data_IF_760098708965
#
_entry.id   IF_760098708965
#
_cell.length_a   1.000
_cell.length_b   1.000
_cell.length_c   1.000
_cell.angle_alpha   90.00
_cell.angle_beta   90.00
_cell.angle_gamma   90.00
#
_symmetry.space_group_name_H-M   'P 1'
#
loop_
_entity.id
_entity.type
_entity.pdbx_description
1 polymer ?
#
# COMPACT_ATOMS: atom_id res chain seq x y z
N UNK A 1 -1.70 28.27 -10.64
CA UNK A 1 -0.60 27.43 -12.16
C UNK A 1 -1.60 26.18 -12.65
N UNK A 2 -1.78 26.34 -13.89
CA UNK A 2 -2.40 25.20 -14.11
C UNK A 2 -1.94 24.50 -15.10
N UNK A 3 -1.38 23.04 -15.11
CA UNK A 3 -0.82 22.37 -16.21
C UNK A 3 -1.63 21.45 -17.24
N UNK A 4 -1.68 21.02 -18.13
CA UNK A 4 -2.92 20.34 -18.91
C UNK A 4 -1.76 19.23 -19.93
N UNK A 5 -2.53 18.14 -20.48
CA UNK A 5 -1.83 17.36 -20.98
C UNK A 5 -0.63 16.44 -20.33
N UNK A 6 -0.55 16.68 -18.95
CA UNK A 6 0.14 15.88 -17.89
C UNK A 6 -0.02 14.07 -17.66
N UNK A 7 0.99 13.32 -18.09
CA UNK A 7 0.68 11.89 -18.54
C UNK A 7 1.59 11.41 -17.12
N UNK A 8 2.58 12.12 -16.62
CA UNK A 8 3.21 11.14 -15.51
C UNK A 8 4.07 12.74 -14.93
N UNK A 9 3.25 12.55 -13.38
CA UNK A 9 3.89 13.51 -11.91
C UNK A 9 4.81 11.92 -11.19
N UNK A 10 5.96 12.58 -11.06
CA UNK A 10 6.65 12.05 -9.87
C UNK A 10 7.05 13.07 -8.52
N UNK A 11 6.52 13.04 -7.51
CA UNK A 11 6.60 13.15 -6.30
C UNK A 11 8.22 13.48 -5.95
N UNK A 12 8.27 14.21 -4.88
CA UNK A 12 9.90 14.31 -4.50
C UNK A 12 9.70 13.47 -2.54
N UNK A 13 10.74 14.29 -2.25
CA UNK A 13 10.90 14.09 -0.43
C UNK A 13 10.35 14.62 0.32
N UNK A 14 9.30 16.20 -0.13
CA UNK A 14 8.18 16.52 0.34
C UNK A 14 7.36 16.44 0.43
N UNK A 15 6.44 16.52 1.09
CA UNK A 15 4.87 16.35 1.30
C UNK A 15 4.43 16.84 -0.23
N UNK A 16 3.83 16.35 -0.77
CA UNK A 16 3.01 17.30 -1.81
C UNK A 16 1.77 16.94 -2.06
N UNK A 17 1.64 18.10 -2.46
CA UNK A 17 -0.50 17.92 -2.34
C UNK A 17 -0.92 18.17 -3.87
N UNK A 18 -1.37 17.15 -4.61
CA UNK A 18 -1.84 16.86 -5.61
C UNK A 18 -2.92 16.67 -6.61
N UNK A 19 -3.54 17.92 -6.79
CA UNK A 19 -5.58 17.48 -7.94
C UNK A 19 -5.09 17.34 -9.06
N UNK A 20 -5.39 16.18 -9.30
CA UNK A 20 -5.77 15.82 -10.89
C UNK A 20 -7.23 16.46 -10.99
N UNK A 21 -7.35 17.36 -12.12
CA UNK A 21 -8.77 18.44 -12.45
C UNK A 21 -8.99 17.74 -13.37
N UNK A 22 -8.43 17.27 -14.50
CA UNK A 22 -8.80 16.65 -15.58
C UNK A 22 -7.67 15.40 -16.35
N UNK A 23 -7.62 15.11 -17.32
CA UNK A 23 -6.77 13.82 -18.06
C UNK A 23 -7.24 12.39 -17.90
N UNK A 24 -6.75 11.62 -18.67
CA UNK A 24 -6.79 9.91 -18.58
C UNK A 24 -5.65 9.52 -18.58
N UNK A 25 -5.43 8.70 -17.85
CA UNK A 25 -4.23 7.79 -17.44
C UNK A 25 -3.05 8.35 -17.13
N UNK A 26 -3.03 8.93 -15.84
CA UNK A 26 -2.18 9.82 -15.22
C UNK A 26 -1.07 8.87 -14.78
N UNK A 27 -0.15 8.42 -15.00
CA UNK A 27 0.75 7.98 -13.78
C UNK A 27 1.63 8.57 -12.73
N UNK A 28 1.00 8.74 -11.67
CA UNK A 28 1.74 8.97 -10.13
C UNK A 28 2.68 8.06 -9.89
N UNK A 29 3.49 9.00 -9.68
CA UNK A 29 5.18 8.01 -8.63
C UNK A 29 5.00 9.02 -7.59
N UNK A 30 4.32 8.08 -6.06
CA UNK A 30 4.52 8.50 -5.41
C UNK A 30 5.65 8.73 -4.44
N UNK A 31 5.82 9.70 -4.05
CA UNK A 31 7.01 10.52 -3.31
C UNK A 31 6.26 10.33 -1.58
N UNK A 32 7.01 11.08 -0.71
CA UNK A 32 7.02 10.85 0.77
C UNK A 32 5.90 11.63 1.09
N UNK A 33 5.02 11.15 1.97
CA UNK A 33 3.56 11.95 2.54
C UNK A 33 3.03 12.22 1.72
N UNK A 34 2.77 12.27 -0.08
CA UNK A 34 1.95 12.57 -0.72
C UNK A 34 1.07 12.68 -0.85
N UNK A 35 0.00 13.62 -1.34
CA UNK A 35 -1.99 13.45 -0.83
C UNK A 35 -2.42 14.04 -2.60
N UNK A 36 -2.77 12.74 -3.15
CA UNK A 36 -3.66 12.52 -4.42
C UNK A 36 -4.87 12.92 -4.43
N UNK A 37 -5.62 13.93 -4.97
CA UNK A 37 -6.90 13.59 -5.54
C UNK A 37 -6.66 13.19 -7.04
N UNK A 38 -7.02 12.33 -7.28
CA UNK A 38 -7.41 11.65 -8.79
C UNK A 38 -8.32 12.76 -9.36
N UNK A 39 -8.67 12.61 -11.04
CA UNK A 39 -10.16 13.08 -11.61
C UNK A 39 -10.96 12.30 -11.66
N UNK A 40 -12.13 12.45 -11.17
CA UNK A 40 -13.39 11.26 -11.66
C UNK A 40 -13.62 11.69 -13.10
N UNK A 41 -12.70 10.41 -13.76
CA UNK A 41 -12.87 10.31 -15.22
C UNK A 41 -12.45 8.86 -15.75
N UNK A 42 -12.63 8.54 -17.41
CA UNK A 42 -12.53 7.40 -17.79
C UNK A 42 -11.11 7.85 -18.40
N UNK A 43 -10.09 6.46 -17.50
CA UNK A 43 -8.98 6.06 -18.14
C UNK A 43 -8.37 5.43 -17.00
N UNK A 44 -7.45 4.67 -16.91
CA UNK A 44 -6.35 3.52 -15.92
C UNK A 44 -5.38 4.86 -15.25
N UNK A 45 -5.79 5.52 -14.21
CA UNK A 45 -4.41 6.36 -13.62
C UNK A 45 -3.57 5.13 -12.43
N UNK A 46 -2.74 5.79 -12.45
CA UNK A 46 -1.94 4.59 -12.19
C UNK A 46 -1.09 5.42 -10.59
N UNK A 47 -1.05 4.95 -9.94
CA UNK A 47 -0.74 5.27 -8.05
C UNK A 47 0.80 4.27 -8.04
N UNK A 48 2.31 5.20 -8.13
CA UNK A 48 3.40 3.68 -8.69
C UNK A 48 4.34 3.97 -7.39
N UNK A 49 4.44 2.69 -6.64
CA UNK A 49 5.58 2.52 -5.61
C UNK A 49 6.85 1.68 -6.05
N UNK A 50 7.74 2.42 -6.53
CA UNK A 50 8.88 2.32 -6.88
C UNK A 50 9.93 1.87 -5.65
N UNK A 51 9.89 2.29 -4.31
CA UNK A 51 10.46 1.36 -2.90
C UNK A 51 9.41 2.09 -2.36
N UNK A 52 9.50 0.57 -1.41
CA UNK A 52 8.62 1.07 0.17
C UNK A 52 9.71 1.82 1.21
N UNK A 53 10.80 2.33 0.70
CA UNK A 53 11.63 2.91 1.91
C UNK A 53 11.75 4.38 0.96
N UNK A 54 10.78 4.79 -0.22
CA UNK A 54 10.77 6.42 -0.61
C UNK A 54 9.75 6.45 -0.38
N UNK A 55 8.82 5.86 0.18
CA UNK A 55 7.55 6.07 0.68
C UNK A 55 7.65 7.03 2.14
N UNK A 56 8.23 7.52 2.33
CA UNK A 56 8.97 7.34 3.78
C UNK A 56 9.35 8.81 4.11
N UNK A 57 9.47 9.34 4.66
CA UNK A 57 10.37 10.84 5.28
C UNK A 57 11.27 10.46 5.65
N UNK A 58 12.30 11.31 6.02
CA UNK A 58 13.67 11.17 6.16
C UNK A 58 14.10 9.98 7.19
N UNK A 59 13.32 9.93 8.26
CA UNK A 59 13.08 9.10 9.52
C UNK A 59 12.60 7.52 9.38
N UNK A 60 11.43 7.70 7.83
CA UNK A 60 11.00 6.27 7.85
C UNK A 60 11.70 5.42 6.67
N UNK A 61 12.90 5.27 6.83
CA UNK A 61 13.44 4.25 5.94
C UNK A 61 13.29 2.60 7.06
N UNK A 62 12.74 2.79 8.42
CA UNK A 62 12.83 1.71 9.27
C UNK A 62 11.33 1.80 10.01
N UNK A 63 11.24 0.08 9.54
CA UNK A 63 9.57 -0.23 10.04
C UNK A 63 9.21 0.08 11.36
N UNK A 64 7.62 0.44 11.74
CA UNK A 64 7.51 0.95 12.43
C UNK A 64 6.87 2.64 12.75
N UNK A 65 7.10 3.33 11.50
CA UNK A 65 6.67 4.43 11.88
C UNK A 65 5.40 4.49 10.64
N UNK A 66 4.26 5.26 11.06
CA UNK A 66 3.48 5.43 10.57
C UNK A 66 2.95 6.73 10.04
N UNK A 67 3.76 7.29 9.12
CA UNK A 67 3.91 8.80 8.74
C UNK A 67 4.65 8.71 7.12
N UNK A 68 4.33 9.58 6.54
CA UNK A 68 4.87 9.23 5.28
C UNK A 68 4.10 8.91 4.32
N UNK A 69 3.10 8.08 4.73
CA UNK A 69 2.36 6.98 3.90
C UNK A 69 1.57 8.13 2.51
N UNK A 70 1.30 7.73 1.42
CA UNK A 70 0.78 8.12 0.17
C UNK A 70 -0.95 8.53 0.73
N UNK A 71 -1.63 9.28 0.72
CA UNK A 71 -2.58 9.76 0.73
C UNK A 71 -3.20 9.91 -0.92
N UNK A 72 -4.77 9.26 -1.40
CA UNK A 72 -4.87 8.93 -2.48
C UNK A 72 -6.49 9.29 -2.20
N UNK A 73 -7.39 9.59 -3.34
CA UNK A 73 -8.93 10.04 -2.77
C UNK A 73 -9.27 9.98 -4.66
N UNK A 74 -10.57 9.38 -4.44
CA UNK A 74 -11.20 9.44 -6.01
C UNK A 74 -10.75 7.99 -7.02
N UNK A 75 -9.81 7.41 -5.74
CA UNK A 75 -9.49 6.30 -6.59
C UNK A 75 -10.71 4.94 -6.85
N UNK A 76 -10.33 4.79 -8.22
CA UNK A 76 -11.39 4.16 -8.60
C UNK A 76 -11.16 2.28 -9.08
N UNK A 77 -11.84 1.41 -7.82
CA UNK A 77 -11.48 0.29 -7.93
C UNK A 77 -11.71 -0.12 -8.97
N UNK A 78 -11.40 -1.57 -9.59
CA UNK A 78 -11.31 -1.80 -10.72
C UNK A 78 -11.33 -1.19 -12.28
N UNK A 79 -10.68 0.29 -12.09
CA UNK A 79 -10.16 0.83 -13.13
C UNK A 79 -8.80 1.20 -13.15
N UNK A 80 -8.72 2.23 -12.22
CA UNK A 80 -7.06 2.32 -11.46
C UNK A 80 -6.23 1.13 -11.11
N UNK A 81 -5.11 1.62 -11.18
CA UNK A 81 -4.12 0.61 -11.00
C UNK A 81 -3.29 1.11 -9.53
N UNK A 82 -2.50 0.61 -8.96
CA UNK A 82 -1.25 0.66 -7.78
C UNK A 82 -0.31 -0.26 -8.24
N UNK A 83 0.46 -0.05 -9.04
CA UNK A 83 2.01 -0.10 -9.02
C UNK A 83 2.65 -0.72 -8.89
N UNK A 84 3.66 -1.52 -8.07
CA UNK A 84 4.52 -1.61 -7.79
C UNK A 84 5.83 -2.16 -9.20
N UNK A 85 6.91 -1.05 -8.63
CA UNK A 85 8.09 -1.20 -9.53
C UNK A 85 9.50 -1.48 -8.95
N UNK A 86 10.38 -1.18 -9.62
CA UNK A 86 11.72 -0.77 -9.27
C UNK A 86 12.24 -1.64 -7.94
N UNK A 87 12.49 -1.21 -6.77
CA UNK A 87 12.99 -1.90 -5.66
C UNK A 87 11.79 -2.53 -4.77
N UNK A 88 10.40 -1.85 -4.84
CA UNK A 88 9.58 -2.04 -4.32
C UNK A 88 8.76 -3.76 -5.35
N UNK A 89 8.87 -3.52 -6.52
CA UNK A 89 8.36 -4.58 -7.32
C UNK A 89 9.66 -6.40 -6.73
N UNK A 90 10.49 -5.70 -6.54
CA UNK A 90 11.23 -6.84 -6.31
C UNK A 90 11.14 -7.50 -4.75
N UNK A 91 11.06 -6.73 -4.01
CA UNK A 91 10.38 -6.89 -2.28
C UNK A 91 9.06 -7.54 -2.42
N UNK A 92 8.45 -7.37 -3.14
CA UNK A 92 7.18 -7.74 -3.14
C UNK A 92 6.96 -9.40 -3.76
N UNK A 93 7.55 -9.43 -5.23
CA UNK A 93 7.45 -10.67 -6.07
C UNK A 93 8.88 -11.46 -5.03
N UNK A 94 8.59 -12.12 -4.33
CA UNK A 94 9.30 -13.27 -3.36
C UNK A 94 9.87 -14.37 -4.05
N UNK A 95 8.98 -14.46 -4.81
CA UNK A 95 9.47 -16.11 -5.61
C UNK A 95 9.89 -15.27 -7.03
N UNK A 96 9.98 -14.18 -7.63
CA UNK A 96 10.77 -13.90 -8.68
C UNK A 96 10.35 -14.63 -10.01
N UNK A 97 8.99 -14.94 -9.77
CA UNK A 97 7.93 -15.23 -10.64
C UNK A 97 7.50 -14.24 -12.10
N UNK A 98 7.74 -13.09 -11.76
CA UNK A 98 6.90 -12.12 -12.36
C UNK A 98 5.52 -11.54 -12.03
N UNK A 99 4.88 -12.46 -11.05
CA UNK A 99 3.64 -12.35 -10.47
C UNK A 99 3.53 -12.01 -9.23
N UNK A 100 2.26 -11.65 -8.82
CA UNK A 100 2.33 -11.25 -7.04
C UNK A 100 1.52 -12.99 -6.78
N UNK A 101 1.91 -13.73 -5.76
CA UNK A 101 1.26 -14.43 -4.92
C UNK A 101 0.00 -13.96 -4.30
N UNK A 102 -1.09 -13.85 -4.90
CA UNK A 102 -1.85 -13.45 -4.10
C UNK A 102 -3.50 -13.99 -2.78
N UNK A 103 -3.81 -13.89 -2.18
CA UNK A 103 -5.16 -14.94 -1.04
C UNK A 103 -6.35 -13.17 -0.29
N UNK A 104 -6.72 -14.03 0.05
CA UNK A 104 -7.70 -13.71 0.73
C UNK A 104 -7.79 -14.32 2.23
N UNK A 105 -7.09 -13.25 3.29
CA UNK A 105 -7.54 -14.35 4.54
C UNK A 105 -8.38 -13.29 5.69
N UNK A 106 -9.20 -13.92 6.84
CA UNK A 106 -9.62 -13.42 7.73
C UNK A 106 -8.38 -13.60 9.20
N UNK A 107 -8.62 -12.88 10.44
CA UNK A 107 -7.66 -12.92 11.24
C UNK A 107 -7.27 -13.86 11.74
N UNK A 108 -6.18 -14.04 11.74
CA UNK A 108 -4.88 -15.09 12.23
C UNK A 108 -4.84 -16.03 10.91
N UNK A 109 -5.09 -15.49 9.66
CA UNK A 109 -4.93 -16.40 8.78
C UNK A 109 -4.34 -16.57 7.60
N UNK A 110 -3.53 -15.02 7.97
CA UNK A 110 -2.49 -14.20 6.41
C UNK A 110 -1.35 -15.35 7.07
N UNK A 111 -1.02 -15.89 5.72
CA UNK A 111 0.35 -16.91 5.37
C UNK A 111 1.42 -16.09 4.74
N UNK A 112 2.05 -15.54 5.61
CA UNK A 112 3.04 -14.83 5.10
C UNK A 112 4.25 -15.72 4.46
N UNK A 113 4.36 -16.89 4.67
CA UNK A 113 5.18 -17.59 3.63
C UNK A 113 4.91 -17.85 1.86
N UNK A 114 4.03 -17.93 1.73
CA UNK A 114 3.77 -18.26 0.46
C UNK A 114 3.15 -17.12 -0.42
N UNK A 115 2.63 -16.32 0.71
CA UNK A 115 2.12 -14.98 -0.24
C UNK A 115 2.47 -14.00 -0.21
N UNK A 116 2.17 -13.29 -1.35
CA UNK A 116 2.99 -11.68 -1.31
C UNK A 116 2.11 -10.64 -1.11
N UNK A 117 0.90 -10.57 -1.83
CA UNK A 117 -0.44 -9.62 -1.38
C UNK A 117 -1.34 -10.87 -1.25
N UNK A 118 -2.18 -9.91 0.24
CA UNK A 118 -2.96 -10.43 0.76
C UNK A 118 -4.23 -9.59 1.16
N UNK A 119 -5.50 -9.99 0.45
CA UNK A 119 -6.51 -9.11 0.78
C UNK A 119 -6.99 -9.67 2.20
N UNK A 120 -7.23 -8.64 3.71
CA UNK A 120 -7.49 -9.42 4.62
C UNK A 120 -9.19 -8.93 4.69
N UNK A 121 -9.74 -9.99 4.87
CA UNK A 121 -11.37 -9.99 5.18
C UNK A 121 -11.93 -9.69 6.05
N UNK A 122 -11.33 -9.59 7.51
CA UNK A 122 -11.42 -9.00 8.39
C UNK A 122 -11.38 -7.31 8.59
N UNK A 123 -12.46 -6.40 8.72
CA UNK A 123 -13.05 -5.17 8.61
C UNK A 123 -11.55 -4.98 9.70
N UNK A 124 -10.87 -3.56 9.40
CA UNK A 124 -10.28 -2.91 10.39
C UNK A 124 -11.66 -2.29 11.18
N UNK A 125 -12.00 -2.38 12.69
CA UNK A 125 -12.96 -1.42 12.95
C UNK A 125 -12.46 0.08 13.27
N UNK A 126 -10.92 0.40 13.25
CA UNK A 126 -10.62 1.75 14.08
C UNK A 126 -10.54 2.51 12.29
N UNK A 127 -9.38 3.42 12.77
CA UNK A 127 -8.48 3.80 12.07
C UNK A 127 -7.22 2.84 11.36
N UNK A 128 -7.02 3.11 9.88
CA UNK A 128 -5.90 2.60 9.17
C UNK A 128 -4.79 3.14 9.46
N UNK A 129 -4.65 4.54 10.08
CA UNK A 129 -3.14 5.27 10.46
C UNK A 129 -3.30 5.69 12.09
N UNK A 130 -4.02 5.13 12.61
CA UNK A 130 -3.83 5.12 14.00
C UNK A 130 -2.27 4.66 14.77
N UNK A 131 -2.32 5.56 15.93
CA UNK A 131 -0.51 5.45 16.66
C UNK A 131 -0.11 3.71 16.71
N UNK A 132 0.91 3.46 16.23
CA UNK A 132 1.49 1.70 16.07
C UNK A 132 0.68 1.27 15.14
N UNK A 133 -0.42 1.48 14.03
CA UNK A 133 -0.94 0.89 13.74
C UNK A 133 -1.90 -0.43 14.24
N UNK A 134 -2.26 -0.18 15.48
CA UNK A 134 -3.07 -0.68 16.71
C UNK A 134 -4.42 -1.37 15.82
N UNK A 135 -4.76 -0.58 15.59
CA UNK A 135 -6.61 -1.42 14.84
C UNK A 135 -6.19 -2.21 13.78
N UNK A 136 -5.22 -1.93 12.70
CA UNK A 136 -4.60 -2.69 11.80
C UNK A 136 -3.77 -4.14 12.21
N UNK A 137 -3.24 -4.00 13.13
CA UNK A 137 -2.35 -5.21 13.79
C UNK A 137 -3.36 -6.29 14.38
N UNK A 138 -4.64 -5.35 14.90
CA UNK A 138 -5.90 -6.65 15.34
C UNK A 138 -6.31 -7.09 14.85
N UNK A 139 -6.53 -6.40 13.43
CA UNK A 139 -7.51 -6.94 12.25
C UNK A 139 -6.65 -8.03 11.96
N UNK A 140 -5.56 -8.17 11.80
CA UNK A 140 -4.26 -9.09 10.75
C UNK A 140 -4.42 -10.22 11.84
N UNK A 141 -4.06 -10.04 13.68
CA UNK A 141 -3.89 -10.76 14.09
C UNK A 141 -2.53 -11.48 13.84
N UNK A 142 -2.15 -13.27 14.17
CA UNK A 142 -1.09 -14.16 13.96
C UNK A 142 -1.21 -14.01 12.37
N UNK A 143 0.19 -13.96 12.48
CA UNK A 143 0.87 -14.57 10.82
C UNK A 143 0.81 -16.28 11.13
N UNK A 144 0.74 -17.56 10.24
CA UNK A 144 1.19 -18.64 9.63
C UNK A 144 2.13 -18.35 8.74
N UNK A 145 2.71 -19.85 9.02
CA UNK A 145 3.87 -20.10 8.37
C UNK A 145 4.89 -19.41 8.13
N UNK A 146 5.15 -18.22 9.26
CA UNK A 146 6.23 -17.31 9.40
C UNK A 146 7.91 -17.98 10.05
N UNK A 147 8.68 -17.31 9.67
CA UNK A 147 9.91 -17.31 9.54
C UNK A 147 10.47 -15.98 9.30
N UNK A 148 11.89 -15.30 10.48
CA UNK A 148 12.45 -14.36 10.48
C UNK A 148 13.04 -13.85 9.38
N UNK A 149 12.32 -12.50 9.20
CA UNK A 149 12.79 -12.00 7.92
C UNK A 149 11.38 -12.06 6.90
N UNK A 150 10.53 -13.34 6.98
CA UNK A 150 9.31 -13.04 6.18
C UNK A 150 8.86 -12.02 6.05
N UNK A 151 8.48 -11.68 5.01
CA UNK A 151 7.55 -10.03 4.73
C UNK A 151 6.07 -10.62 3.99
N UNK A 152 5.24 -9.95 3.58
CA UNK A 152 4.03 -9.58 2.88
C UNK A 152 3.82 -8.67 2.64
N UNK A 153 2.64 -8.22 1.73
CA UNK A 153 1.68 -6.79 1.53
C UNK A 153 0.63 -7.40 2.10
N UNK A 154 -0.19 -6.77 2.46
CA UNK A 154 -1.45 -6.81 3.46
C UNK A 154 -2.26 -5.39 2.64
N UNK A 155 -3.65 -5.76 1.63
CA UNK A 155 -4.81 -4.76 1.91
C UNK A 155 -5.71 -4.99 2.50
N UNK A 156 -5.64 -4.60 3.53
CA UNK A 156 -6.86 -4.00 4.70
C UNK A 156 -7.51 -2.98 4.45
N UNK A 157 -9.03 -2.76 4.81
CA UNK A 157 -9.82 -1.93 4.51
C UNK A 157 -10.71 -1.74 5.83
N UNK A 158 -11.21 -0.59 6.32
CA UNK A 158 -11.99 -0.22 7.33
C UNK A 158 -14.12 -0.29 6.74
N UNK A 159 -13.82 -0.89 5.97
CA UNK A 159 -15.29 -0.75 5.34
C UNK A 159 -15.51 0.50 4.55
N UNK A 160 -15.04 1.56 4.57
CA UNK A 160 -15.02 2.57 3.09
C UNK A 160 -13.62 3.05 2.51
N UNK A 161 -12.16 2.84 3.70
CA UNK A 161 -11.14 2.81 2.44
C UNK A 161 -10.28 1.98 2.75
N UNK A 162 -9.15 1.63 2.19
CA UNK A 162 -8.33 0.89 1.92
C UNK A 162 -7.08 1.45 2.44
N UNK A 163 -6.34 0.77 3.44
CA UNK A 163 -4.20 1.00 3.62
C UNK A 163 -4.27 -0.43 2.71
N UNK A 164 -2.89 0.18 2.53
CA UNK A 164 -1.90 -1.06 1.67
C UNK A 164 -0.98 -0.67 2.71
N UNK A 165 -0.56 -1.94 3.37
CA UNK A 165 0.89 -2.86 4.42
C UNK A 165 1.61 -3.20 4.04
N UNK A 166 2.64 -2.90 4.30
CA UNK A 166 4.10 -4.39 4.06
C UNK A 166 4.51 -4.31 5.59
N UNK A 167 4.47 -5.59 5.72
CA UNK A 167 4.45 -6.03 7.31
C UNK A 167 5.58 -7.47 6.60
N UNK A 168 6.64 -7.18 8.04
CA UNK A 168 7.67 -7.80 8.01
C UNK A 168 7.67 -8.94 9.35
N UNK A 169 7.17 -10.00 9.48
CA UNK A 169 7.97 -10.35 10.83
C UNK A 169 9.31 -11.03 11.04
N UNK A 170 10.09 -9.73 11.56
CA UNK A 170 11.33 -9.91 11.65
C UNK A 170 11.94 -11.27 12.69
N UNK A 171 11.18 -11.55 13.74
CA UNK A 171 11.81 -12.10 14.74
C UNK A 171 11.09 -13.65 14.45
N UNK A 172 10.38 -13.91 13.69
CA UNK A 172 9.71 -15.64 12.74
C UNK A 172 8.59 -15.83 13.84
N UNK A 173 8.33 -15.18 14.82
CA UNK A 173 7.37 -15.72 16.13
C UNK A 173 5.88 -15.62 15.44
N UNK A 174 5.64 -15.03 14.46
CA UNK A 174 4.57 -14.74 13.88
C UNK A 174 3.06 -13.85 14.63
N UNK A 175 3.86 -13.39 15.66
CA UNK A 175 3.00 -11.98 16.28
C UNK A 175 3.95 -10.79 15.06
N UNK A 176 2.93 -9.62 15.59
CA UNK A 176 2.90 -8.82 14.19
C UNK A 176 3.45 -7.37 15.51
N UNK A 177 4.49 -6.62 15.71
CA UNK A 177 5.05 -5.49 16.57
C UNK A 177 4.63 -4.75 15.45
N UNK A 178 4.63 -3.50 15.81
CA UNK A 178 4.67 -2.02 15.42
C UNK A 178 5.34 -1.16 14.88
N UNK A 179 7.23 -2.98 15.06
CA UNK A 179 8.06 -2.18 14.41
C UNK A 179 8.32 -3.57 13.09
N UNK A 180 7.20 -4.16 12.86
CA UNK A 180 6.95 -4.98 11.87
C UNK A 180 6.15 -4.72 10.86
N UNK A 181 5.72 -3.28 10.79
CA UNK A 181 4.69 -2.57 9.52
C UNK A 181 5.04 -1.02 9.11
N UNK A 182 4.50 -1.23 7.99
CA UNK A 182 5.02 0.16 7.29
C UNK A 182 3.23 0.09 6.60
N UNK A 183 3.02 1.43 6.97
CA UNK A 183 1.73 2.16 5.61
C UNK A 183 2.57 2.64 4.82
N UNK A 184 2.04 1.91 3.13
CA UNK A 184 2.88 2.70 2.32
C UNK A 184 1.16 3.59 1.74
N UNK A 185 0.55 3.41 2.00
CA UNK A 185 -0.86 4.71 1.02
C UNK A 185 -2.37 3.72 1.88
N UNK A 186 -2.73 4.99 1.79
CA UNK A 186 -4.33 5.12 2.00
C UNK A 186 -5.44 5.09 0.94
N UNK A 187 -6.27 5.16 0.87
CA UNK A 187 -7.47 4.87 -0.77
C UNK A 187 -8.48 5.69 0.06
N UNK A 188 -8.42 6.72 0.54
CA UNK A 188 -9.66 7.33 0.84
C UNK A 188 -11.23 7.15 0.25
N UNK A 189 -11.89 6.51 0.97
CA UNK A 189 -13.28 6.39 -0.09
C UNK A 189 -13.81 5.34 -0.59
N UNK A 190 -12.12 4.50 -0.98
CA UNK A 190 -12.80 3.38 -1.63
C UNK A 190 -11.73 2.04 -1.18
N UNK A 191 -12.83 1.10 -1.44
CA UNK A 191 -11.96 -0.41 -0.88
C UNK A 191 -11.66 -1.12 -2.28
N UNK A 192 -10.57 -1.45 -1.92
CA UNK A 192 -9.52 -1.73 -3.17
C UNK A 192 -9.60 -3.22 -3.24
N UNK A 193 -9.44 -4.06 -4.55
CA UNK A 193 -9.57 -5.64 -4.58
C UNK A 193 -8.02 -5.90 -4.72
N UNK A 194 -7.65 -7.29 -4.94
CA UNK A 194 -6.51 -7.29 -5.19
C UNK A 194 -6.34 -7.65 -6.58
N UNK A 195 -7.32 -7.25 -7.70
CA UNK A 195 -6.72 -6.65 -9.29
C UNK A 195 -6.60 -5.53 -9.36
N UNK A 196 -6.65 -4.44 -8.52
CA UNK A 196 -5.85 -3.37 -8.35
C UNK A 196 -4.15 -3.14 -8.03
N UNK A 197 -3.58 -3.83 -7.40
CA UNK A 197 -2.47 -4.07 -7.12
C UNK A 197 -1.72 -4.89 -7.69
N UNK A 198 -0.63 -4.55 -8.61
CA UNK A 198 0.33 -5.16 -10.25
C UNK A 198 1.90 -4.75 -9.62
N UNK A 199 2.70 -5.62 -10.01
CA UNK A 199 3.84 -5.52 -10.64
C UNK A 199 3.93 -4.59 -11.85
N UNK A 200 4.71 -3.85 -12.26
CA UNK A 200 5.03 -3.70 -13.60
C UNK A 200 6.79 -2.94 -13.83
#
# INVERSE_FOLDING_TARGET
MSVSGVETLVGGTGTDAITVTGGAGIRFQAGSGDSIALASGSGTDTVVYSSFTDISAPDNSTLGVNTGFVSVSNFQSGTDKVQLTGTARTAADKNGDASLSTASAATNGVNIGSNELVSLTSVVSGSLTDASLASFRSALGTLTNSSAGASTLVLANNGTSSGLYQVVDTNGDGQVAATEVRLLGVYNGTVLSLSDINLG
#
